data_IF_864866971179
#
_entry.id   IF_864866971179
#
_cell.length_a   1.000
_cell.length_b   1.000
_cell.length_c   1.000
_cell.angle_alpha   90.00
_cell.angle_beta   90.00
_cell.angle_gamma   90.00
#
_symmetry.space_group_name_H-M   'P 1'
#
loop_
_entity.id
_entity.type
_entity.pdbx_description
1 polymer ?
#
# COMPACT_ATOMS: atom_id res chain seq x y z
N UNK A 1 24.10 -31.79 4.97
CA UNK A 1 23.50 -30.19 5.09
C UNK A 1 24.22 -29.79 3.98
N UNK A 2 23.62 -29.22 3.27
CA UNK A 2 23.72 -28.77 1.32
C UNK A 2 23.31 -27.31 1.79
N UNK A 3 24.79 -25.93 1.87
CA UNK A 3 24.46 -24.94 1.52
C UNK A 3 24.12 -24.34 0.50
N UNK A 4 22.87 -24.34 0.57
CA UNK A 4 21.70 -23.59 -0.38
C UNK A 4 22.29 -22.12 -0.69
N UNK A 5 23.18 -22.30 -1.61
CA UNK A 5 23.36 -21.01 -2.48
C UNK A 5 22.19 -20.79 -3.44
N UNK A 6 21.06 -19.90 -3.10
CA UNK A 6 20.62 -18.98 -3.82
C UNK A 6 20.51 -18.50 -4.85
N UNK A 7 20.74 -19.72 -6.27
CA UNK A 7 21.09 -19.07 -7.58
C UNK A 7 19.91 -18.26 -7.81
N UNK A 8 19.56 -17.03 -8.41
CA UNK A 8 18.68 -16.15 -8.88
C UNK A 8 18.72 -16.43 -10.21
N UNK A 9 18.04 -17.18 -11.14
CA UNK A 9 18.15 -16.58 -12.36
C UNK A 9 17.29 -15.34 -12.77
N UNK A 10 17.68 -14.08 -13.44
CA UNK A 10 16.79 -13.24 -13.99
C UNK A 10 16.03 -13.85 -15.17
N UNK A 11 14.94 -14.12 -15.47
CA UNK A 11 13.42 -14.41 -16.32
C UNK A 11 12.63 -13.23 -16.97
N UNK A 12 13.27 -12.95 -17.76
CA UNK A 12 12.32 -11.55 -18.77
C UNK A 12 10.73 -12.08 -18.65
N UNK A 13 10.36 -11.38 -18.74
CA UNK A 13 8.70 -12.39 -18.86
C UNK A 13 8.50 -12.02 -19.92
N UNK A 14 8.07 -13.73 -20.67
CA UNK A 14 7.33 -14.46 -21.69
C UNK A 14 8.24 -15.13 -22.90
N UNK A 15 10.01 -15.03 -22.04
CA UNK A 15 11.51 -15.52 -22.72
C UNK A 15 10.71 -16.89 -21.91
N UNK A 16 11.72 -18.30 -22.95
CA UNK A 16 11.41 -19.36 -22.17
C UNK A 16 12.91 -19.52 -22.44
N UNK A 17 13.35 -19.80 -21.38
CA UNK A 17 14.72 -19.67 -20.85
C UNK A 17 15.19 -21.16 -20.56
N UNK A 18 16.18 -21.93 -21.67
CA UNK A 18 16.62 -23.14 -21.18
C UNK A 18 17.82 -23.45 -20.12
N UNK A 19 17.68 -23.87 -19.35
CA UNK A 19 18.58 -23.93 -18.53
C UNK A 19 19.45 -25.65 -18.98
N UNK A 20 20.53 -26.08 -19.15
CA UNK A 20 21.48 -27.24 -19.43
C UNK A 20 21.89 -27.30 -18.20
N UNK A 21 21.40 -28.50 -18.02
CA UNK A 21 22.11 -29.32 -16.67
C UNK A 21 22.60 -30.76 -16.35
N UNK A 22 24.06 -31.20 -15.71
CA UNK A 22 24.45 -32.40 -15.53
C UNK A 22 23.98 -32.93 -14.37
N UNK A 23 23.60 -33.72 -14.38
CA UNK A 23 23.24 -34.58 -13.24
C UNK A 23 24.35 -35.67 -12.48
N UNK A 24 25.20 -35.74 -12.01
CA UNK A 24 26.39 -36.41 -11.50
C UNK A 24 26.60 -36.66 -9.70
N UNK A 25 27.06 -37.82 -9.56
CA UNK A 25 27.29 -37.78 -8.31
C UNK A 25 25.94 -37.20 -6.98
N UNK A 26 24.90 -37.31 -7.40
CA UNK A 26 23.72 -36.62 -6.39
C UNK A 26 24.08 -34.97 -6.33
N UNK A 27 24.56 -34.68 -7.83
CA UNK A 27 24.71 -32.83 -7.60
C UNK A 27 24.06 -33.07 -8.78
N UNK A 28 23.02 -31.23 -9.13
CA UNK A 28 22.69 -30.56 -10.25
C UNK A 28 23.81 -30.00 -10.53
N UNK A 29 24.97 -29.58 -12.08
CA UNK A 29 25.70 -28.43 -12.34
C UNK A 29 24.92 -28.10 -13.25
N UNK A 30 24.50 -26.66 -13.23
CA UNK A 30 24.03 -25.92 -14.64
C UNK A 30 25.28 -25.78 -15.40
N UNK A 31 25.21 -25.97 -16.83
CA UNK A 31 26.32 -25.72 -17.56
C UNK A 31 25.94 -24.37 -18.69
N UNK A 32 24.94 -23.65 -18.47
CA UNK A 32 24.78 -22.89 -18.82
C UNK A 32 23.20 -21.86 -17.77
N UNK A 33 24.54 -21.44 -16.66
CA UNK A 33 23.80 -20.15 -15.82
C UNK A 33 24.35 -18.96 -16.26
N UNK A 34 23.37 -17.52 -16.74
CA UNK A 34 23.62 -16.22 -16.18
C UNK A 34 23.47 -16.01 -14.85
N UNK A 35 24.40 -16.04 -13.74
CA UNK A 35 24.22 -15.91 -12.64
C UNK A 35 24.25 -14.26 -12.66
N UNK A 36 22.99 -13.40 -12.43
CA UNK A 36 23.21 -12.06 -12.24
C UNK A 36 24.07 -12.48 -10.56
N UNK A 37 24.87 -12.07 -10.13
CA UNK A 37 25.39 -11.41 -8.74
C UNK A 37 25.06 -10.05 -8.45
N UNK A 38 24.33 -9.70 -8.64
CA UNK A 38 23.06 -8.24 -8.96
C UNK A 38 22.22 -8.41 -7.82
N UNK A 39 22.01 -8.99 -6.74
CA UNK A 39 20.81 -8.78 -5.65
C UNK A 39 20.57 -7.65 -5.54
N UNK A 40 19.61 -6.40 -6.35
CA UNK A 40 19.45 -5.47 -6.00
C UNK A 40 18.17 -5.70 -4.85
N UNK A 41 17.82 -5.80 -3.96
CA UNK A 41 16.60 -5.68 -3.41
C UNK A 41 15.51 -4.88 -3.40
N UNK A 42 15.70 -3.77 -3.88
CA UNK A 42 14.67 -2.66 -3.94
C UNK A 42 14.26 -3.10 -5.29
N UNK A 43 15.10 -3.25 -6.62
CA UNK A 43 14.95 -3.19 -7.58
C UNK A 43 13.85 -4.41 -7.92
N UNK A 44 14.56 -5.57 -7.01
CA UNK A 44 13.78 -6.74 -7.38
C UNK A 44 11.78 -6.49 -6.41
N UNK A 45 11.71 -6.22 -5.75
CA UNK A 45 10.63 -5.68 -5.09
C UNK A 45 9.82 -4.85 -5.57
N UNK A 46 10.67 -4.13 -6.89
CA UNK A 46 10.21 -2.77 -7.02
C UNK A 46 9.46 -3.39 -8.18
N UNK A 47 10.33 -4.40 -9.28
CA UNK A 47 10.07 -4.79 -10.40
C UNK A 47 8.61 -6.17 -10.27
N UNK A 48 8.75 -6.86 -9.16
CA UNK A 48 7.73 -7.76 -8.67
C UNK A 48 5.91 -6.95 -8.51
N UNK A 49 6.45 -5.49 -7.79
CA UNK A 49 5.09 -4.98 -7.61
C UNK A 49 4.80 -4.01 -8.92
N UNK A 50 5.72 -3.45 -9.82
CA UNK A 50 5.15 -3.93 -11.62
C UNK A 50 4.74 -4.71 -12.36
N UNK A 51 5.55 -5.91 -12.33
CA UNK A 51 4.44 -6.78 -12.84
C UNK A 51 3.82 -7.23 -12.58
N UNK A 52 3.12 -7.63 -10.93
CA UNK A 52 2.13 -7.93 -10.29
C UNK A 52 0.81 -7.08 -11.04
N UNK A 53 1.49 -5.48 -10.76
CA UNK A 53 0.13 -4.75 -11.22
C UNK A 53 -0.62 -5.01 -12.97
N UNK A 54 0.95 -5.03 -13.37
CA UNK A 54 0.72 -5.19 -14.97
C UNK A 54 -0.19 -6.68 -15.23
N UNK A 55 0.17 -7.70 -14.48
CA UNK A 55 -0.42 -8.46 -14.70
C UNK A 55 -1.93 -9.05 -14.12
N UNK A 56 -2.35 -8.43 -13.10
CA UNK A 56 -3.86 -8.24 -12.67
C UNK A 56 -4.23 -7.57 -13.70
N UNK A 57 -3.68 -6.47 -14.14
CA UNK A 57 -5.03 -5.74 -14.85
C UNK A 57 -4.75 -6.17 -16.03
N UNK A 58 -3.81 -6.57 -16.98
CA UNK A 58 -4.09 -7.05 -18.56
C UNK A 58 -4.80 -8.53 -18.01
N UNK A 59 -4.59 -9.35 -17.44
CA UNK A 59 -5.08 -10.95 -17.54
C UNK A 59 -6.56 -10.50 -16.69
N UNK A 60 -7.14 -9.53 -16.28
CA UNK A 60 -8.57 -9.12 -15.60
C UNK A 60 -9.33 -8.72 -16.87
N UNK A 61 -8.42 -8.11 -18.37
CA UNK A 61 -8.97 -7.09 -18.83
C UNK A 61 -9.48 -5.75 -18.59
N UNK A 62 -9.05 -5.52 -17.45
CA UNK A 62 -9.57 -3.88 -17.20
C UNK A 62 -8.65 -2.97 -18.10
N UNK A 63 -9.28 -1.47 -18.82
CA UNK A 63 -8.87 -1.01 -19.62
C UNK A 63 -7.60 0.14 -19.21
N UNK A 64 -7.69 0.31 -17.72
CA UNK A 64 -6.46 1.13 -16.96
C UNK A 64 -7.18 0.99 -16.17
N UNK A 65 -6.19 2.48 -14.99
CA UNK A 65 -6.47 2.51 -13.26
C UNK A 65 -6.75 3.14 -13.06
N UNK A 66 -7.42 3.52 -12.19
CA UNK A 66 -7.80 5.08 -11.44
C UNK A 66 -7.26 4.78 -10.02
N UNK A 67 -6.46 5.78 -9.88
CA UNK A 67 -5.50 5.96 -8.52
C UNK A 67 -6.27 7.32 -7.67
N UNK A 68 -7.02 7.13 -6.55
CA UNK A 68 -7.11 8.42 -5.47
C UNK A 68 -5.65 8.74 -5.40
N UNK A 69 -5.07 10.35 -5.99
CA UNK A 69 -3.90 10.71 -5.50
C UNK A 69 -4.07 12.19 -3.94
N UNK A 70 -3.61 12.02 -2.86
CA UNK A 70 -3.57 12.43 -2.04
C UNK A 70 -2.46 13.45 -1.84
N UNK A 71 -1.57 13.26 -2.78
CA UNK A 71 -0.49 14.21 -2.55
C UNK A 71 0.53 13.36 -1.48
N UNK A 72 0.47 12.31 -0.66
CA UNK A 72 0.82 11.49 -0.31
C UNK A 72 2.13 10.70 -0.73
N UNK A 73 2.82 10.08 -0.23
CA UNK A 73 3.99 9.06 -0.46
C UNK A 73 3.48 7.77 -0.86
N UNK A 74 2.74 7.60 -0.45
CA UNK A 74 1.94 6.34 -0.75
C UNK A 74 0.86 6.04 -2.31
N UNK A 75 0.31 7.12 -2.67
CA UNK A 75 -0.39 7.50 -3.55
C UNK A 75 0.74 8.07 -4.69
N UNK A 76 1.60 8.40 -4.41
CA UNK A 76 2.58 8.86 -5.17
C UNK A 76 3.21 7.57 -5.56
N UNK A 77 3.89 6.72 -5.17
CA UNK A 77 4.23 5.24 -5.23
C UNK A 77 3.38 4.61 -5.86
N UNK A 78 2.10 3.96 -5.57
CA UNK A 78 1.40 3.59 -6.57
C UNK A 78 1.14 4.29 -7.65
N UNK A 79 1.06 5.34 -7.98
CA UNK A 79 1.33 6.25 -9.51
C UNK A 79 2.24 5.98 -10.36
N UNK A 80 3.16 5.88 -9.41
CA UNK A 80 4.55 5.88 -10.03
C UNK A 80 4.44 4.18 -10.94
N UNK A 81 4.45 3.45 -9.97
CA UNK A 81 4.48 1.48 -10.27
C UNK A 81 3.38 1.51 -11.40
N UNK A 82 1.80 1.90 -11.24
CA UNK A 82 1.13 2.01 -12.24
C UNK A 82 1.58 2.35 -13.59
N UNK A 83 1.66 3.50 -13.62
CA UNK A 83 2.59 4.21 -15.09
C UNK A 83 3.91 3.28 -15.43
N UNK A 84 4.57 2.96 -14.30
CA UNK A 84 5.87 1.23 -14.99
C UNK A 84 5.27 0.68 -15.55
N UNK A 85 3.76 -0.41 -14.91
CA UNK A 85 3.77 -1.34 -15.66
C UNK A 85 2.64 -1.18 -16.97
N UNK A 86 2.12 0.46 -16.60
CA UNK A 86 0.67 0.12 -18.16
C UNK A 86 1.02 1.67 -19.15
N UNK A 87 2.24 2.14 -18.69
CA UNK A 87 2.34 3.55 -19.53
C UNK A 87 1.01 4.25 -19.26
N UNK A 88 1.37 5.97 -19.87
CA UNK A 88 0.88 6.92 -19.41
C UNK A 88 -0.83 6.95 -20.05
N UNK A 89 -1.34 6.44 -20.50
CA UNK A 89 -2.30 6.32 -21.49
C UNK A 89 -3.86 5.58 -20.76
N UNK A 90 -2.88 4.41 -19.93
CA UNK A 90 -3.71 3.66 -18.93
C UNK A 90 -3.76 4.25 -17.45
N UNK A 91 -3.33 5.00 -17.12
CA UNK A 91 -3.67 5.26 -15.49
C UNK A 91 -4.23 6.88 -15.57
N UNK A 92 -4.53 7.01 -14.47
CA UNK A 92 -5.52 8.25 -14.20
C UNK A 92 -5.33 8.72 -12.92
N UNK A 93 -5.14 9.79 -12.63
CA UNK A 93 -5.00 10.18 -11.06
C UNK A 93 -6.29 11.35 -10.59
N UNK A 94 -6.72 11.20 -9.49
CA UNK A 94 -8.05 12.04 -9.12
C UNK A 94 -7.86 12.67 -7.65
N UNK A 95 -7.63 13.69 -8.11
CA UNK A 95 -7.24 14.23 -6.34
C UNK A 95 -8.31 14.57 -6.23
N UNK A 96 -9.15 14.67 -4.76
CA UNK A 96 -10.22 14.50 -4.14
C UNK A 96 -10.69 15.08 -2.68
N UNK A 97 -10.16 16.91 -2.88
CA UNK A 97 -9.86 17.76 -1.61
C UNK A 97 -11.11 18.36 -0.99
N UNK A 98 -10.76 18.08 0.25
CA UNK A 98 -11.92 18.72 1.09
C UNK A 98 -11.61 20.35 1.90
N UNK A 99 -12.24 21.00 3.04
CA UNK A 99 -11.52 21.47 3.36
C UNK A 99 -10.39 21.69 4.82
N UNK A 100 -9.85 20.33 4.29
CA UNK A 100 -8.84 19.90 5.61
C UNK A 100 -7.43 19.70 4.37
N UNK A 101 -7.51 19.62 3.38
CA UNK A 101 -6.82 19.32 2.49
C UNK A 101 -5.82 20.30 1.89
N UNK A 102 -4.53 20.43 2.26
CA UNK A 102 -3.47 21.33 2.06
C UNK A 102 -3.17 21.66 0.61
N UNK A 103 -3.03 23.16 0.53
CA UNK A 103 -3.18 23.66 -0.69
C UNK A 103 -1.62 22.67 -1.63
N UNK A 104 -0.58 22.52 -0.72
CA UNK A 104 0.88 21.94 -1.03
C UNK A 104 0.26 20.21 -1.72
N UNK A 105 -0.70 19.64 -0.87
CA UNK A 105 -1.09 18.20 -1.35
C UNK A 105 -1.69 18.09 -2.93
N UNK A 106 -2.25 19.06 -2.94
CA UNK A 106 -3.13 19.50 -4.28
C UNK A 106 -1.73 19.81 -5.52
N UNK A 107 -1.19 20.64 -4.89
CA UNK A 107 0.28 20.81 -6.02
C UNK A 107 1.46 19.88 -6.08
N UNK A 108 1.41 18.94 -4.94
CA UNK A 108 2.35 17.79 -5.04
C UNK A 108 1.83 16.97 -6.28
N UNK A 109 0.31 16.56 -6.20
CA UNK A 109 -0.63 15.54 -6.85
C UNK A 109 -0.47 16.14 -8.22
N UNK A 110 -0.81 17.06 -8.72
CA UNK A 110 -0.62 17.39 -9.54
C UNK A 110 0.79 18.05 -10.35
N UNK A 111 1.64 18.07 -9.84
CA UNK A 111 2.71 17.83 -10.03
C UNK A 111 3.78 16.42 -10.56
N UNK A 112 3.20 15.95 -9.74
CA UNK A 112 3.47 14.24 -9.74
C UNK A 112 2.65 14.08 -11.04
N UNK A 113 1.80 14.00 -10.87
CA UNK A 113 0.97 13.71 -12.72
C UNK A 113 1.71 14.41 -13.94
N UNK A 114 1.74 15.36 -14.10
CA UNK A 114 2.85 16.27 -14.74
C UNK A 114 4.17 15.27 -14.93
N UNK A 115 4.78 14.93 -13.95
CA UNK A 115 6.38 14.23 -14.29
C UNK A 115 6.17 13.23 -14.92
N UNK A 116 5.19 12.37 -14.51
CA UNK A 116 4.41 11.16 -15.18
C UNK A 116 4.01 11.14 -16.71
N UNK A 117 3.74 12.35 -17.07
CA UNK A 117 2.77 12.75 -18.01
C UNK A 117 1.25 12.15 -18.14
N UNK A 118 0.46 11.62 -17.03
CA UNK A 118 -0.38 10.78 -17.14
C UNK A 118 -1.58 12.21 -16.73
N UNK A 119 -2.85 11.42 -17.34
CA UNK A 119 -4.00 11.72 -16.82
C UNK A 119 -4.44 12.44 -15.35
N UNK A 120 -4.30 13.42 -15.08
CA UNK A 120 -5.18 13.91 -13.38
C UNK A 120 -6.24 14.93 -13.39
N UNK A 121 -7.26 15.04 -12.87
CA UNK A 121 -8.24 15.74 -12.53
C UNK A 121 -8.60 15.91 -11.17
N UNK A 122 -9.36 17.12 -10.97
CA UNK A 122 -9.23 17.46 -9.56
C UNK A 122 -11.45 17.27 -9.32
N UNK A 123 -11.97 16.38 -8.36
CA UNK A 123 -13.15 16.58 -7.70
C UNK A 123 -13.44 17.17 -6.64
N UNK A 124 -14.19 17.77 -5.83
CA UNK A 124 -14.45 18.23 -4.75
C UNK A 124 -14.97 17.63 -3.78
N UNK A 125 -14.96 16.74 -3.04
CA UNK A 125 -16.07 15.89 -1.76
C UNK A 125 -16.57 16.62 -1.05
N UNK A 126 -16.79 17.79 -1.09
CA UNK A 126 -17.24 18.99 -0.27
C UNK A 126 -18.71 18.64 -0.24
N UNK A 127 -19.62 19.06 -1.61
CA UNK A 127 -20.94 19.19 -1.88
C UNK A 127 -21.58 17.73 -1.06
N UNK A 128 -20.82 16.51 -1.52
CA UNK A 128 -21.31 15.05 -1.14
C UNK A 128 -21.02 15.10 0.12
N UNK A 129 -19.92 15.31 0.97
CA UNK A 129 -20.52 15.47 2.66
C UNK A 129 -21.36 16.20 2.88
N UNK A 130 -21.36 17.52 2.59
CA UNK A 130 -22.30 18.70 3.15
C UNK A 130 -23.72 17.70 3.00
N UNK A 131 -24.41 17.00 1.80
CA UNK A 131 -25.39 16.35 1.45
C UNK A 131 -25.48 15.02 2.98
N UNK A 132 -24.66 14.73 2.81
CA UNK A 132 -24.37 13.14 3.59
C UNK A 132 -24.78 13.89 5.13
N UNK A 133 -24.39 14.91 5.76
CA UNK A 133 -23.93 15.70 7.28
C UNK A 133 -25.82 16.39 7.38
N UNK A 134 -26.04 16.79 6.13
CA UNK A 134 -27.29 17.26 6.14
C UNK A 134 -28.89 15.75 6.08
N UNK A 135 -28.13 14.58 5.71
CA UNK A 135 -29.55 13.82 5.31
C UNK A 135 -29.09 13.34 7.21
N UNK A 136 -28.22 13.16 7.68
CA UNK A 136 -27.65 12.44 8.96
C UNK A 136 -28.41 13.19 10.19
N UNK A 137 -28.88 14.68 9.81
CA UNK A 137 -28.24 15.71 11.04
C UNK A 137 -28.94 15.54 12.17
N UNK A 138 -30.60 14.49 11.92
CA UNK A 138 -31.41 14.06 12.97
C UNK A 138 -30.75 13.15 13.83
N UNK A 139 -30.42 12.24 13.36
CA UNK A 139 -29.80 11.46 13.88
C UNK A 139 -28.26 11.13 14.76
N UNK A 140 -28.04 12.51 14.43
CA UNK A 140 -26.55 12.94 15.15
C UNK A 140 -26.93 13.68 16.10
N UNK A 141 -28.48 14.26 16.17
CA UNK A 141 -28.51 15.16 17.38
C UNK A 141 -28.26 14.70 19.28
N UNK A 142 -27.67 15.96 19.26
CA UNK A 142 -26.89 15.48 20.73
C UNK A 142 -25.56 14.91 20.76
N UNK A 143 -25.02 14.34 19.13
CA UNK A 143 -23.81 13.73 19.60
C UNK A 143 -22.72 14.64 19.31
N UNK A 144 -21.57 14.31 19.56
CA UNK A 144 -19.97 15.26 19.26
C UNK A 144 -19.76 14.51 18.05
N UNK A 145 -18.68 15.88 17.38
CA UNK A 145 -17.89 14.70 16.61
C UNK A 145 -16.98 13.93 16.65
N UNK A 146 -16.90 12.79 16.00
CA UNK A 146 -15.53 11.64 16.09
C UNK A 146 -15.10 10.91 14.94
N UNK A 147 -14.59 10.04 14.95
CA UNK A 147 -13.96 9.59 13.62
C UNK A 147 -15.22 9.59 12.95
N UNK A 148 -16.54 9.33 12.77
CA UNK A 148 -17.58 9.62 11.74
C UNK A 148 -17.21 10.33 10.83
N UNK A 149 -17.20 11.59 10.87
CA UNK A 149 -17.00 12.90 10.44
C UNK A 149 -15.82 12.42 8.85
N UNK A 150 -14.64 12.21 9.78
CA UNK A 150 -12.98 11.70 8.92
C UNK A 150 -13.57 10.13 8.16
N UNK A 151 -14.36 9.52 8.56
CA UNK A 151 -14.39 8.04 7.92
C UNK A 151 -15.40 8.46 6.99
N UNK A 152 -16.85 9.26 6.80
CA UNK A 152 -17.47 9.62 5.83
C UNK A 152 -16.56 10.67 4.89
N UNK A 153 -15.87 11.46 5.01
CA UNK A 153 -14.88 11.80 3.37
C UNK A 153 -14.52 10.73 3.06
N UNK A 154 -13.50 9.68 4.01
CA UNK A 154 -13.13 8.73 3.16
C UNK A 154 -14.21 7.92 2.29
N UNK A 155 -14.91 7.84 3.03
CA UNK A 155 -16.40 6.47 1.86
C UNK A 155 -16.65 7.95 0.83
N UNK A 156 -16.57 9.09 0.83
CA UNK A 156 -17.37 9.92 0.16
C UNK A 156 -15.97 9.99 -1.64
N UNK A 157 -15.26 9.83 -0.82
CA UNK A 157 -13.90 9.44 -1.78
C UNK A 157 -13.75 8.09 -2.70
N UNK A 158 -14.29 6.88 -1.52
CA UNK A 158 -14.31 5.81 -2.16
C UNK A 158 -15.50 5.61 -3.09
N UNK A 159 -16.78 6.10 -2.64
CA UNK A 159 -17.98 5.96 -3.63
C UNK A 159 -17.52 6.73 -4.70
N UNK A 160 -16.86 7.80 -5.18
CA UNK A 160 -16.07 8.23 -6.41
C UNK A 160 -15.64 7.84 -7.19
N UNK A 161 -14.57 7.36 -6.62
CA UNK A 161 -13.34 6.40 -7.52
C UNK A 161 -14.28 5.08 -8.28
N UNK A 162 -14.96 4.56 -7.24
CA UNK A 162 -16.32 3.68 -7.70
C UNK A 162 -16.92 3.88 -8.67
N UNK A 163 -17.75 4.78 -8.93
CA UNK A 163 -18.53 5.81 -9.68
C UNK A 163 -17.78 5.75 -10.90
N UNK A 164 -17.01 6.64 -11.33
CA UNK A 164 -15.91 6.33 -12.20
C UNK A 164 -15.63 5.37 -12.61
N UNK A 165 -14.63 4.38 -11.89
CA UNK A 165 -14.12 2.75 -12.36
C UNK A 165 -15.51 2.38 -13.05
N UNK A 166 -16.83 2.06 -12.60
CA UNK A 166 -17.64 1.73 -13.09
C UNK A 166 -18.27 2.34 -14.74
N UNK A 167 -17.94 3.77 -14.79
CA UNK A 167 -18.43 4.48 -15.64
C UNK A 167 -17.23 4.14 -17.33
N UNK A 168 -16.41 4.18 -16.81
CA UNK A 168 -14.51 4.56 -17.52
C UNK A 168 -14.04 2.53 -17.69
N UNK A 169 -14.86 2.05 -17.20
CA UNK A 169 -14.23 0.39 -17.04
C UNK A 169 -12.61 0.55 -16.67
N UNK A 170 -12.28 1.10 -15.70
CA UNK A 170 -10.99 1.06 -15.26
C UNK A 170 -10.66 0.58 -13.78
N UNK A 171 -10.21 0.28 -13.35
CA UNK A 171 -9.33 -0.83 -11.91
C UNK A 171 -9.44 -0.07 -11.09
N UNK A 172 -10.00 0.34 -9.70
CA UNK A 172 -9.60 1.03 -8.70
C UNK A 172 -8.19 0.56 -8.32
N UNK A 173 -6.75 1.22 -7.96
CA UNK A 173 -5.76 1.04 -7.04
C UNK A 173 -6.24 1.53 -5.99
N UNK A 174 -6.21 0.74 -4.77
CA UNK A 174 -5.70 1.56 -3.25
C UNK A 174 -4.26 1.52 -2.78
N UNK A 175 -4.45 2.72 -2.09
CA UNK A 175 -2.81 3.06 -2.04
C UNK A 175 -2.18 2.45 -0.58
N UNK A 176 -3.60 2.12 0.08
CA UNK A 176 -2.72 1.96 1.44
C UNK A 176 -1.44 0.70 1.35
N UNK A 177 -1.06 0.60 2.74
CA UNK A 177 0.10 0.28 2.74
C UNK A 177 0.43 -1.24 3.78
N UNK A 178 1.36 -2.04 4.28
CA UNK A 178 0.92 -3.28 5.21
C UNK A 178 1.06 -2.56 6.67
N UNK A 179 1.75 -1.08 6.87
CA UNK A 179 1.72 -0.81 8.33
C UNK A 179 0.57 -0.41 8.52
N UNK A 180 0.23 0.53 8.16
CA UNK A 180 -1.55 0.43 7.97
C UNK A 180 -2.58 -0.49 8.12
N UNK A 181 -2.71 -1.46 7.34
CA UNK A 181 -3.17 -2.31 6.84
C UNK A 181 -3.30 -3.26 8.43
N UNK A 182 -2.00 -3.40 8.64
CA UNK A 182 -1.32 -4.16 10.11
C UNK A 182 -2.03 -3.35 11.32
N UNK A 183 -2.21 -2.40 11.55
CA UNK A 183 -2.76 -1.36 12.43
C UNK A 183 -4.54 -1.15 12.61
N UNK A 184 -4.76 -1.19 11.55
CA UNK A 184 -6.48 -0.54 10.74
C UNK A 184 -6.22 0.24 10.55
N UNK A 185 -5.25 1.34 10.37
CA UNK A 185 -5.43 2.87 10.02
C UNK A 185 -5.97 2.90 8.79
N UNK A 186 -7.16 2.65 8.57
CA UNK A 186 -7.44 2.74 7.31
C UNK A 186 -9.21 2.79 7.70
N UNK A 187 -10.06 2.84 6.76
CA UNK A 187 -12.01 3.23 6.65
C UNK A 187 -12.36 2.33 5.77
N UNK A 188 -13.17 1.32 6.22
CA UNK A 188 -14.13 0.60 5.35
C UNK A 188 -14.94 1.23 4.63
N UNK A 189 -14.79 0.19 3.52
CA UNK A 189 -15.39 1.42 1.80
C UNK A 189 -15.30 2.26 1.20
N UNK A 190 -14.10 3.19 2.37
CA UNK A 190 -13.58 4.55 1.98
C UNK A 190 -11.91 4.39 1.49
N UNK A 191 -10.96 4.76 1.95
CA UNK A 191 -9.49 4.35 1.36
C UNK A 191 -9.30 2.69 1.07
N UNK A 192 -10.13 2.00 1.55
CA UNK A 192 -10.12 -0.01 1.08
C UNK A 192 -10.49 0.20 0.02
N UNK A 193 -11.43 0.99 -0.31
CA UNK A 193 -12.34 0.99 -1.79
C UNK A 193 -12.01 0.52 -2.96
N UNK A 194 -11.52 -0.43 -4.01
CA UNK A 194 -10.89 -0.75 -5.31
C UNK A 194 -10.76 -2.24 -5.28
N UNK A 195 -10.15 -2.73 -6.22
CA UNK A 195 -10.00 -3.69 -6.86
C UNK A 195 -8.85 -4.52 -6.03
N UNK A 196 -7.88 -3.74 -6.50
CA UNK A 196 -5.88 -4.22 -6.00
C UNK A 196 -5.45 -2.95 -5.23
N UNK A 197 -4.80 -3.29 -4.43
CA UNK A 197 -4.07 -3.11 -3.45
C UNK A 197 -2.70 -2.80 -3.82
N UNK A 198 -1.81 -2.22 -4.61
CA UNK A 198 -0.38 -2.36 -4.75
C UNK A 198 0.39 -2.66 -3.82
N UNK A 199 0.44 -1.80 -2.78
CA UNK A 199 1.36 -1.79 -1.50
C UNK A 199 0.89 -2.37 -0.21
N UNK A 200 0.00 -3.33 -0.58
CA UNK A 200 -0.58 -4.39 0.44
C UNK A 200 0.38 -4.61 1.44
N UNK A 201 1.67 -5.15 0.53
CA UNK A 201 2.33 -5.88 1.28
C UNK A 201 3.67 -5.47 1.91
N UNK A 202 3.58 -4.05 1.27
CA UNK A 202 5.08 -3.35 1.40
C UNK A 202 4.77 -1.94 2.57
N UNK A 203 5.73 -2.28 3.43
CA UNK A 203 6.03 -1.87 5.02
C UNK A 203 6.28 0.05 4.22
N UNK A 204 5.87 0.61 5.85
CA UNK A 204 6.40 2.08 5.15
C UNK A 204 7.02 2.73 4.90
N UNK A 205 8.25 1.96 5.73
CA UNK A 205 9.38 2.59 5.36
C UNK A 205 9.96 1.97 4.43
N UNK A 206 9.50 0.76 3.90
CA UNK A 206 10.00 0.74 2.31
C UNK A 206 8.96 1.01 1.41
N UNK A 207 8.14 1.42 1.69
CA UNK A 207 7.40 2.78 0.71
C UNK A 207 8.50 3.72 0.26
N UNK A 208 9.05 4.65 1.45
CA UNK A 208 10.08 5.43 1.21
C UNK A 208 11.63 5.21 0.96
N UNK A 209 12.02 3.86 0.93
CA UNK A 209 12.95 3.24 -0.03
C UNK A 209 12.95 2.98 -1.74
N UNK A 210 11.79 2.33 -1.78
CA UNK A 210 10.69 2.22 -3.48
C UNK A 210 10.60 3.95 -3.97
N UNK A 211 10.37 4.72 -3.63
CA UNK A 211 10.61 5.94 -3.61
C UNK A 211 11.34 6.55 -4.38
N UNK A 212 12.41 6.38 -3.38
CA UNK A 212 13.87 7.04 -3.59
C UNK A 212 14.34 5.71 -4.51
N UNK A 213 14.59 4.74 -4.68
CA UNK A 213 14.88 3.92 -5.75
C UNK A 213 14.05 4.54 -6.83
N UNK A 214 12.64 4.59 -7.03
CA UNK A 214 11.97 4.93 -8.24
C UNK A 214 12.75 6.45 -9.03
N UNK A 215 12.70 7.09 -8.19
CA UNK A 215 13.51 8.33 -8.51
C UNK A 215 14.96 8.50 -8.65
N UNK A 216 16.11 6.97 -8.24
CA UNK A 216 17.17 7.27 -8.44
C UNK A 216 17.15 6.49 -10.06
N UNK A 217 16.41 6.08 -10.60
CA UNK A 217 15.86 5.56 -12.23
C UNK A 217 15.82 6.62 -13.19
N UNK A 218 14.59 7.59 -12.53
CA UNK A 218 14.17 9.02 -13.24
C UNK A 218 13.77 9.59 -12.11
N UNK A 219 13.77 11.26 -12.31
CA UNK A 219 13.25 11.64 -11.28
C UNK A 219 11.66 11.86 -11.52
N UNK A 220 10.24 11.52 -10.99
CA UNK A 220 9.02 11.49 -11.33
C UNK A 220 8.28 11.71 -10.00
N UNK A 221 8.45 11.20 -8.67
CA UNK A 221 8.20 11.63 -7.32
C UNK A 221 8.69 12.77 -6.64
N UNK A 222 7.56 14.05 -6.88
CA UNK A 222 8.39 14.96 -6.10
C UNK A 222 8.76 14.97 -4.98
N UNK A 223 10.24 15.54 -4.56
CA UNK A 223 10.74 15.40 -3.50
C UNK A 223 10.62 15.94 -2.47
N UNK A 224 9.71 16.62 -2.33
CA UNK A 224 8.65 17.33 -1.18
C UNK A 224 7.40 16.43 -0.44
N UNK A 225 7.09 16.03 -1.51
CA UNK A 225 6.34 14.34 -1.12
C UNK A 225 7.24 13.43 -0.45
N UNK A 226 8.28 13.31 -0.41
CA UNK A 226 8.94 12.24 0.06
C UNK A 226 10.15 12.31 1.67
N UNK A 227 9.76 13.69 1.63
CA UNK A 227 10.14 14.83 2.57
C UNK A 227 9.54 15.05 3.66
N UNK A 228 8.25 15.29 3.23
CA UNK A 228 7.05 15.41 4.26
C UNK A 228 6.27 14.61 4.73
N UNK A 229 5.82 14.67 6.41
CA UNK A 229 5.31 13.43 7.26
C UNK A 229 4.38 13.26 6.83
N UNK A 230 3.74 12.16 6.85
CA UNK A 230 2.89 11.56 6.46
C UNK A 230 1.84 12.05 6.97
N UNK A 231 0.19 12.10 6.54
CA UNK A 231 -0.99 12.54 6.84
C UNK A 231 -2.28 12.27 6.02
N UNK A 232 -3.40 11.81 6.83
CA UNK A 232 -4.66 10.99 6.38
C UNK A 232 -5.13 12.75 5.98
N UNK A 233 -4.90 13.87 6.38
CA UNK A 233 -5.31 15.34 5.80
C UNK A 233 -6.89 15.11 6.38
N UNK A 234 -7.64 14.84 7.26
CA UNK A 234 -9.08 13.94 7.55
C UNK A 234 -9.70 15.32 8.53
N UNK A 235 -8.44 15.73 9.19
CA UNK A 235 -9.00 16.87 10.38
C UNK A 235 -7.82 17.73 10.27
N UNK A 236 -7.84 18.74 11.00
CA UNK A 236 -7.08 19.82 11.19
C UNK A 236 -5.61 19.32 11.93
N UNK A 237 -4.79 19.79 11.07
CA UNK A 237 -3.17 19.91 11.62
C UNK A 237 -3.12 18.26 11.95
N UNK A 238 -3.59 17.05 11.45
CA UNK A 238 -3.47 15.73 11.66
C UNK A 238 -2.35 15.51 11.08
N UNK A 239 -1.63 14.31 11.72
CA UNK A 239 -0.37 13.53 11.52
C UNK A 239 -0.64 12.21 12.19
N UNK A 240 -0.13 10.91 11.07
CA UNK A 240 -0.03 9.65 11.48
C UNK A 240 0.40 9.80 13.33
N UNK A 241 1.46 10.18 13.52
CA UNK A 241 1.68 10.27 15.10
C UNK A 241 1.46 10.40 16.09
N UNK A 242 0.07 10.88 15.35
CA UNK A 242 -0.74 11.69 16.53
C UNK A 242 -1.91 10.42 16.98
N UNK A 243 -1.94 9.15 16.16
CA UNK A 243 -2.46 7.98 16.51
C UNK A 243 -1.41 6.82 16.69
N UNK A 244 -0.52 6.52 15.87
CA UNK A 244 0.72 5.72 15.34
C UNK A 244 1.73 6.04 16.05
N UNK A 245 2.38 4.65 16.52
CA UNK A 245 4.23 5.17 16.80
C UNK A 245 5.08 5.59 15.79
N UNK A 246 5.99 6.25 15.68
CA UNK A 246 6.56 6.30 14.73
C UNK A 246 7.03 5.03 13.83
N UNK A 247 7.03 5.12 12.57
CA UNK A 247 6.80 3.99 11.61
C UNK A 247 8.32 3.08 12.07
N UNK A 248 9.44 3.88 11.95
CA UNK A 248 10.95 3.28 12.26
C UNK A 248 10.54 2.17 13.21
N UNK A 249 9.47 2.62 14.14
CA UNK A 249 9.57 1.54 15.71
C UNK A 249 8.28 0.52 15.08
N UNK A 250 7.19 0.88 14.45
CA UNK A 250 5.81 0.00 14.00
C UNK A 250 6.39 -1.12 13.31
N UNK A 251 6.93 -0.54 11.97
CA UNK A 251 7.42 -1.84 11.25
C UNK A 251 8.15 -2.90 11.93
N UNK A 252 9.54 -3.01 12.72
CA UNK A 252 9.69 -3.74 12.70
C UNK A 252 9.09 -4.57 13.84
N UNK A 253 8.30 -4.04 14.62
CA UNK A 253 7.11 -4.68 15.55
C UNK A 253 6.20 -5.82 14.78
N UNK A 254 6.07 -4.94 13.40
CA UNK A 254 5.21 -5.71 12.50
C UNK A 254 5.65 -7.30 11.96
N UNK A 255 7.26 -6.83 11.66
CA UNK A 255 8.15 -8.06 10.79
C UNK A 255 7.92 -9.35 11.86
N UNK A 256 8.60 -8.77 13.17
CA UNK A 256 9.22 -9.59 14.28
C UNK A 256 7.70 -10.44 14.82
N UNK A 257 6.86 -9.82 14.81
CA UNK A 257 5.45 -10.48 15.26
C UNK A 257 4.50 -11.39 13.87
N UNK A 258 4.54 -10.69 13.18
CA UNK A 258 4.19 -11.09 11.71
C UNK A 258 4.78 -12.22 11.02
N UNK A 259 5.99 -11.76 10.53
CA UNK A 259 6.44 -12.89 9.88
C UNK A 259 7.26 -13.71 10.56
N UNK A 260 8.04 -13.18 11.39
CA UNK A 260 9.16 -14.26 12.28
C UNK A 260 8.70 -15.12 13.35
N UNK A 261 7.09 -15.00 13.26
CA UNK A 261 6.55 -15.14 14.50
C UNK A 261 7.17 -15.12 16.28
N UNK A 262 7.90 -14.01 16.24
CA UNK A 262 8.31 -13.69 17.71
C UNK A 262 6.87 -13.29 18.87
N UNK A 263 6.78 -14.06 19.82
CA UNK A 263 5.96 -14.12 20.83
C UNK A 263 6.46 -12.37 21.40
N UNK A 264 5.19 -11.74 21.95
CA UNK A 264 6.06 -10.44 22.23
C UNK A 264 6.85 -10.44 23.64
N UNK A 265 6.97 -11.41 24.58
CA UNK A 265 8.07 -11.52 25.35
C UNK A 265 9.78 -11.21 24.51
N UNK A 266 9.41 -12.49 23.14
CA UNK A 266 10.73 -12.24 23.08
C UNK A 266 11.03 -10.70 21.99
N UNK A 267 9.78 -9.99 21.32
CA UNK A 267 10.33 -8.98 20.83
C UNK A 267 10.25 -7.69 22.22
N UNK A 268 9.88 -7.49 23.62
CA UNK A 268 10.58 -6.64 23.78
C UNK A 268 11.63 -6.75 24.29
N UNK A 269 12.30 -8.49 24.73
CA UNK A 269 13.42 -8.72 24.97
C UNK A 269 14.74 -7.67 23.75
N UNK A 270 14.04 -7.91 22.57
CA UNK A 270 14.46 -7.30 21.55
C UNK A 270 14.95 -5.52 21.77
N UNK A 271 14.64 -5.00 22.95
CA UNK A 271 14.46 -3.88 23.77
C UNK A 271 13.47 -3.06 23.00
N UNK A 272 12.26 -3.11 22.88
CA UNK A 272 10.94 -2.97 22.25
C UNK A 272 10.15 -2.25 24.03
N UNK A 273 9.48 -1.35 23.66
CA UNK A 273 8.44 -0.88 25.07
C UNK A 273 7.37 -1.67 25.09
N UNK A 274 7.25 -2.17 26.41
CA UNK A 274 6.00 -3.38 26.52
C UNK A 274 4.76 -3.27 26.43
N UNK A 275 4.43 -1.61 26.92
CA UNK A 275 3.34 -0.99 26.54
C UNK A 275 2.98 -0.92 25.05
N UNK A 276 4.17 -0.41 24.12
CA UNK A 276 4.16 -0.09 22.92
C UNK A 276 3.99 -1.62 22.11
N UNK A 277 5.02 -2.63 22.44
CA UNK A 277 4.31 -4.14 21.81
C UNK A 277 3.47 -4.55 21.95
N UNK A 278 2.66 -4.51 23.12
CA UNK A 278 1.25 -5.22 23.71
C UNK A 278 0.19 -4.32 23.00
N UNK A 279 0.16 -2.80 22.76
CA UNK A 279 -0.72 -1.78 21.82
C UNK A 279 -0.68 -2.17 20.63
N UNK A 280 0.47 -2.97 19.80
CA UNK A 280 0.50 -2.56 18.71
C UNK A 280 -0.38 -4.35 18.06
N UNK A 281 0.35 -5.39 18.89
CA UNK A 281 0.06 -6.38 18.90
C UNK A 281 -1.37 -6.73 18.86
N UNK A 282 -2.04 -6.22 20.05
CA UNK A 282 -3.49 -6.02 20.42
C UNK A 282 -4.18 -4.84 19.10
N UNK A 283 -3.77 -4.34 18.16
CA UNK A 283 -4.36 -3.59 16.98
C UNK A 283 -4.16 -5.00 15.96
N UNK A 284 -3.01 -5.41 15.87
CA UNK A 284 -2.89 -6.49 14.56
C UNK A 284 -3.81 -7.25 14.86
N UNK A 285 -4.08 -7.71 15.80
CA UNK A 285 -5.29 -9.17 16.29
C UNK A 285 -6.70 -8.33 15.93
N UNK A 286 -7.21 -7.46 16.73
CA UNK A 286 -8.23 -6.94 16.49
C UNK A 286 -8.88 -6.45 15.04
N UNK A 287 -7.79 -5.86 14.35
CA UNK A 287 -7.90 -5.31 12.63
C UNK A 287 -8.44 -6.51 12.10
N UNK A 288 -8.35 -7.41 12.42
CA UNK A 288 -8.66 -8.89 11.13
C UNK A 288 -9.70 -8.71 10.08
N UNK A 289 -10.90 -8.02 10.83
CA UNK A 289 -11.91 -7.86 10.24
C UNK A 289 -12.15 -6.91 9.17
N UNK A 290 -11.09 -5.44 9.17
CA UNK A 290 -10.81 -4.94 8.01
C UNK A 290 -9.76 -5.91 7.13
N UNK A 291 -8.91 -6.27 7.52
CA UNK A 291 -8.00 -6.75 6.50
C UNK A 291 -8.92 -7.94 5.75
N UNK A 292 -9.75 -8.74 6.26
CA UNK A 292 -10.61 -9.63 5.23
C UNK A 292 -11.37 -9.00 4.32
N UNK A 293 -11.50 -7.75 4.64
CA UNK A 293 -12.38 -7.11 3.09
C UNK A 293 -11.38 -5.83 2.52
N UNK A 294 -10.82 -5.73 2.49
CA UNK A 294 -9.41 -5.08 1.57
C UNK A 294 -9.20 -6.11 0.47
N UNK A 295 -8.77 -5.14 -0.49
CA UNK A 295 -8.56 -6.35 -1.60
C UNK A 295 -7.36 -6.84 -1.80
N UNK A 296 -7.25 -7.75 -2.81
CA UNK A 296 -6.39 -8.22 -3.09
C UNK A 296 -4.70 -7.66 -3.29
N UNK A 297 -3.61 -7.91 -3.30
CA UNK A 297 -2.34 -7.31 -3.54
C UNK A 297 -1.32 -8.53 -3.63
N UNK A 298 0.06 -7.70 -4.03
CA UNK A 298 0.97 -9.08 -4.37
C UNK A 298 1.77 -9.25 -3.05
N UNK A 299 2.51 -10.38 -3.10
CA UNK A 299 2.96 -10.63 -1.86
C UNK A 299 4.49 -10.58 -1.93
N UNK A 300 4.89 -9.87 -1.56
CA UNK A 300 6.88 -9.53 -1.35
C UNK A 300 7.65 -9.95 -0.23
N UNK A 301 6.89 -10.30 0.83
CA UNK A 301 7.01 -10.36 2.41
C UNK A 301 7.04 -12.21 2.47
N UNK A 302 7.97 -12.48 3.13
CA UNK A 302 7.60 -14.45 3.56
C UNK A 302 6.16 -14.63 4.04
N UNK A 303 5.64 -13.74 4.91
CA UNK A 303 4.09 -14.00 5.35
C UNK A 303 3.57 -12.48 5.27
N UNK A 304 2.58 -12.98 4.40
CA UNK A 304 1.93 -11.42 4.16
C UNK A 304 0.40 -11.72 5.10
N UNK A 305 -0.16 -10.83 5.34
CA UNK A 305 -1.78 -10.71 5.67
C UNK A 305 -3.30 -11.29 4.68
N UNK A 306 -3.67 -12.07 5.16
CA UNK A 306 -4.61 -12.42 4.28
C UNK A 306 -4.68 -14.55 3.45
N UNK A 307 -3.21 -14.19 2.84
CA UNK A 307 -3.13 -15.61 2.78
C UNK A 307 -1.85 -16.63 3.65
N UNK A 308 -1.06 -15.92 4.01
CA UNK A 308 -0.48 -16.84 4.94
C UNK A 308 -0.58 -16.39 6.31
N UNK A 309 -1.39 -15.25 6.73
CA UNK A 309 -1.25 -14.79 7.92
C UNK A 309 -2.70 -14.54 8.37
N UNK A 310 -3.70 -14.92 9.06
CA UNK A 310 -4.76 -14.33 9.51
C UNK A 310 -5.14 -15.26 10.65
N UNK A 311 -5.69 -14.05 11.66
CA UNK A 311 -6.29 -13.86 12.99
C UNK A 311 -7.53 -13.93 12.91
N UNK A 312 -8.27 -14.74 14.12
CA UNK A 312 -9.36 -14.62 14.20
C UNK A 312 -10.25 -12.95 14.29
N UNK A 313 -11.32 -13.51 13.81
CA UNK A 313 -12.15 -11.99 14.26
C UNK A 313 -12.54 -12.08 15.39
N UNK A 314 -13.49 -13.31 15.78
CA UNK A 314 -14.69 -13.30 16.88
C UNK A 314 -13.61 -13.80 18.14
N UNK A 315 -12.70 -13.06 18.66
CA UNK A 315 -11.60 -13.01 19.89
C UNK A 315 -12.03 -12.37 20.50
N UNK A 316 -11.72 -13.10 22.14
CA UNK A 316 -11.65 -12.37 23.29
C UNK A 316 -10.52 -12.55 24.18
N UNK A 317 -9.12 -13.04 23.44
CA UNK A 317 -7.65 -13.00 23.54
C UNK A 317 -7.40 -11.83 23.50
N UNK A 318 -6.76 -11.83 24.77
CA UNK A 318 -5.51 -10.26 25.09
C UNK A 318 -4.21 -10.59 25.38
N UNK A 319 -3.97 -10.32 24.03
CA UNK A 319 -1.88 -10.45 24.74
C UNK A 319 -1.28 -10.13 25.46
#
# INVERSE_FOLDING_TARGET
MGSSEKNLVELKSFEIDSLNFEYRDSKINFLNSCLTNDQNYLKDVYDALVLGTKDYVEKNNFKGVLIGSSGGIDSALTAAIAFDALGKGRVKTIMMPFDFTADISIEDAGSLAKNLGIEHSEISIKEMYESFSLALKESFEGMGIDKTEENLQSRCRGVTLMALSNKLGFLVLTTGNKSEAAVGYSTLYGDTAGGFSVLKDVSKTLVYELANYRNSLSVVIPKRIIERPPSAELAPDQKDTDSLPDYDRLDPIIEMYVEDDKSIQEIINEGFDEKEVRRIVSLIDFNEYKRRQAPLGIKISDRNFGKDRRYPITNSWKP
#
